data_IF_340077565706
#
_entry.id   IF_340077565706
#
_cell.length_a   1.000
_cell.length_b   1.000
_cell.length_c   1.000
_cell.angle_alpha   90.00
_cell.angle_beta   90.00
_cell.angle_gamma   90.00
#
_symmetry.space_group_name_H-M   'P 1'
#
loop_
_entity.id
_entity.type
_entity.pdbx_description
1 polymer ?
#
# COMPACT_ATOMS: atom_id res chain seq x y z
N UNK A 1 8.01 1.84 8.08
CA UNK A 1 6.69 1.96 8.30
C UNK A 1 6.21 0.83 7.27
N UNK A 2 4.76 0.52 7.56
CA UNK A 2 4.25 -0.71 6.86
C UNK A 2 3.84 -0.43 5.24
N UNK A 3 3.86 0.75 4.74
CA UNK A 3 3.08 1.47 3.61
C UNK A 3 4.82 1.06 2.92
N UNK A 4 5.88 1.45 3.61
CA UNK A 4 6.80 1.66 2.82
C UNK A 4 7.73 0.30 2.90
N UNK A 5 7.61 -0.97 3.36
CA UNK A 5 7.44 -2.03 3.09
C UNK A 5 6.62 -2.58 2.01
N UNK A 6 5.52 -2.03 2.09
CA UNK A 6 4.87 -2.58 1.03
C UNK A 6 5.44 -2.04 -0.78
N UNK A 7 5.55 -1.05 -0.85
CA UNK A 7 6.23 0.10 -1.81
C UNK A 7 7.59 -0.82 -2.36
N UNK A 8 8.58 -1.52 -1.30
CA UNK A 8 9.86 -1.45 -1.79
C UNK A 8 9.25 -3.06 -2.30
N UNK A 9 8.66 -3.55 -1.70
CA UNK A 9 7.72 -4.95 -1.97
C UNK A 9 7.33 -4.98 -3.39
N UNK A 10 6.60 -4.13 -3.99
CA UNK A 10 5.87 -3.61 -5.48
C UNK A 10 6.65 -3.41 -6.20
N UNK A 11 8.32 -2.47 -5.95
CA UNK A 11 9.32 -2.09 -7.15
C UNK A 11 10.11 -3.40 -7.09
N UNK A 12 10.11 -4.07 -6.41
CA UNK A 12 11.04 -6.15 -6.60
C UNK A 12 9.97 -7.12 -7.43
N UNK A 13 9.00 -7.13 -6.87
CA UNK A 13 8.20 -8.00 -7.21
C UNK A 13 7.80 -8.22 -8.72
N UNK A 14 7.82 -6.37 -9.45
CA UNK A 14 6.91 -6.40 -10.97
C UNK A 14 7.80 -7.36 -11.86
N UNK A 15 9.15 -7.37 -11.28
CA UNK A 15 10.34 -8.66 -12.36
C UNK A 15 9.66 -9.55 -12.02
N UNK A 16 8.80 -10.14 -11.51
CA UNK A 16 7.26 -11.75 -11.76
C UNK A 16 7.00 -12.39 -13.14
N UNK A 17 6.67 -13.02 -13.49
CA UNK A 17 6.11 -13.05 -15.13
C UNK A 17 4.91 -13.13 -14.51
N UNK A 18 4.26 -12.94 -15.84
CA UNK A 18 2.78 -12.74 -15.77
C UNK A 18 1.71 -13.86 -15.28
N UNK A 19 2.82 -15.03 -15.58
CA UNK A 19 1.95 -16.06 -14.23
C UNK A 19 1.64 -15.91 -13.08
N UNK A 20 2.84 -15.69 -12.91
CA UNK A 20 2.82 -16.01 -11.20
C UNK A 20 2.14 -14.53 -10.81
N UNK A 21 1.88 -13.42 -11.45
CA UNK A 21 0.78 -11.94 -11.24
C UNK A 21 -0.26 -12.58 -11.68
N UNK A 22 -0.83 -13.53 -12.20
CA UNK A 22 -2.29 -14.04 -12.48
C UNK A 22 -2.55 -14.95 -10.97
N UNK A 23 -1.88 -15.66 -10.29
CA UNK A 23 -1.67 -16.45 -9.73
C UNK A 23 -2.58 -16.20 -8.33
N UNK A 24 -1.92 -14.44 -7.73
CA UNK A 24 -2.64 -14.21 -6.96
C UNK A 24 -4.25 -14.14 -6.86
N UNK A 25 -4.68 -14.08 -8.65
CA UNK A 25 -6.09 -14.11 -8.34
C UNK A 25 -6.94 -15.60 -8.25
N UNK A 26 -6.17 -16.43 -8.54
CA UNK A 26 -6.38 -17.66 -8.24
C UNK A 26 -6.35 -18.47 -6.60
N UNK A 27 -8.11 -18.85 -6.21
CA UNK A 27 -7.55 -19.26 -4.71
C UNK A 27 -7.39 -20.05 -4.78
N UNK A 28 -6.34 -20.79 -3.50
CA UNK A 28 -5.66 -21.91 -3.36
C UNK A 28 -4.12 -22.34 -3.93
N UNK A 29 -3.94 -21.10 -4.58
CA UNK A 29 -2.38 -20.91 -4.42
C UNK A 29 -1.80 -20.37 -3.42
N UNK A 30 -0.58 -20.78 -3.21
CA UNK A 30 -0.23 -19.94 -2.17
C UNK A 30 0.43 -18.41 -1.90
N UNK A 31 0.38 -17.88 -3.71
CA UNK A 31 0.82 -16.45 -4.32
C UNK A 31 -0.97 -15.52 -3.83
N UNK A 32 -2.42 -16.46 -4.15
CA UNK A 32 -3.05 -15.82 -3.23
C UNK A 32 -3.39 -16.09 -1.69
N UNK A 33 -2.98 -17.08 -0.88
CA UNK A 33 -3.04 -16.81 0.18
C UNK A 33 -1.91 -15.61 0.95
N UNK A 34 -0.74 -15.67 0.34
CA UNK A 34 -0.47 -14.88 0.75
C UNK A 34 -0.51 -12.84 0.22
N UNK A 35 -1.22 -12.87 -0.86
CA UNK A 35 -1.90 -11.83 -1.46
C UNK A 35 -3.21 -10.85 0.11
N UNK A 36 -4.11 -12.26 0.15
CA UNK A 36 -4.86 -12.70 1.26
C UNK A 36 -4.14 -11.72 2.60
N UNK A 37 -3.81 -12.66 2.95
CA UNK A 37 -3.05 -12.49 4.45
C UNK A 37 -1.74 -10.92 4.95
N UNK A 38 -1.46 -10.41 3.40
CA UNK A 38 -1.06 -9.14 2.90
C UNK A 38 -2.30 -7.93 3.56
N UNK A 39 -3.54 -8.21 3.04
CA UNK A 39 -4.12 -7.03 2.70
C UNK A 39 -5.20 -7.15 4.19
N UNK A 40 -5.54 -8.35 4.57
CA UNK A 40 -5.69 -8.14 6.44
C UNK A 40 -4.26 -7.91 7.01
N UNK A 41 -3.41 -7.71 6.97
CA UNK A 41 -2.76 -7.13 8.00
C UNK A 41 -2.63 -6.00 7.75
N UNK A 42 -2.92 -5.47 6.33
CA UNK A 42 -3.62 -4.05 6.36
C UNK A 42 -4.60 -3.17 7.02
N UNK A 43 -5.43 -4.07 7.03
CA UNK A 43 -6.28 -3.99 7.38
C UNK A 43 -6.40 -3.69 9.18
N UNK A 44 -5.69 -4.30 9.86
CA UNK A 44 -5.48 -4.82 11.50
C UNK A 44 -5.15 -2.99 11.35
N UNK A 45 -4.06 -2.37 10.55
CA UNK A 45 -2.84 -1.58 10.78
C UNK A 45 -3.73 -0.01 10.27
N UNK A 46 -4.80 -0.48 9.36
CA UNK A 46 -5.59 0.64 9.41
C UNK A 46 -6.86 1.20 10.77
N UNK A 47 -7.05 0.12 10.82
CA UNK A 47 -8.39 -0.01 11.88
C UNK A 47 -7.68 0.32 13.34
N UNK A 48 -6.43 -0.06 13.46
CA UNK A 48 -5.67 0.43 14.97
C UNK A 48 -5.37 2.12 14.95
N UNK A 49 -4.76 2.44 13.31
CA UNK A 49 -4.96 3.72 13.62
C UNK A 49 -5.83 4.29 13.87
N UNK A 50 -7.02 3.98 12.99
CA UNK A 50 -8.53 4.82 12.77
C UNK A 50 -8.99 5.14 14.00
N UNK A 51 -8.78 4.00 15.32
CA UNK A 51 -9.52 3.68 16.71
C UNK A 51 -8.43 4.55 16.99
N UNK A 52 -7.16 5.07 16.94
CA UNK A 52 -6.61 5.93 17.60
C UNK A 52 -6.84 7.45 17.08
N UNK A 53 -8.02 7.58 16.41
CA UNK A 53 -8.12 9.04 15.91
C UNK A 53 -6.79 9.17 14.97
N UNK A 54 -5.67 8.46 14.48
CA UNK A 54 -4.40 9.47 13.95
C UNK A 54 -4.96 9.03 12.03
N UNK A 55 -5.77 8.37 11.59
CA UNK A 55 -6.11 8.02 10.54
C UNK A 55 -8.22 8.06 9.79
N UNK A 56 -7.98 9.17 9.32
CA UNK A 56 -9.72 9.19 8.70
C UNK A 56 -10.25 8.12 8.76
N UNK A 57 -11.75 7.81 9.15
CA UNK A 57 -12.84 6.64 9.33
C UNK A 57 -13.18 6.36 8.27
N UNK A 58 -12.86 7.17 6.59
CA UNK A 58 -13.10 6.74 5.37
C UNK A 58 -12.21 6.05 4.65
N UNK A 59 -11.12 5.88 5.03
CA UNK A 59 -10.07 5.23 4.09
C UNK A 59 -9.97 4.25 4.04
N UNK A 60 -9.88 3.18 3.33
CA UNK A 60 -10.02 2.14 2.84
C UNK A 60 -8.46 1.18 2.35
N UNK A 61 -8.69 0.29 2.90
CA UNK A 61 -6.77 -0.63 3.01
C UNK A 61 -6.51 -0.52 1.61
N UNK A 62 -7.63 -1.47 0.49
CA UNK A 62 -6.97 -1.77 -0.50
C UNK A 62 -6.74 -0.64 -1.31
N UNK A 63 -7.43 0.34 -0.97
CA UNK A 63 -7.43 1.93 -2.12
C UNK A 63 -5.48 2.50 -1.65
N UNK A 64 -5.13 2.34 -0.50
CA UNK A 64 -3.81 2.54 0.31
C UNK A 64 -3.16 1.63 -0.58
N UNK A 65 -2.98 0.58 -0.75
CA UNK A 65 -2.44 -0.60 -1.34
C UNK A 65 -2.34 -0.08 -2.67
N UNK A 66 -3.25 0.27 -3.45
CA UNK A 66 -3.37 0.49 -4.94
C UNK A 66 -2.59 1.85 -4.94
N UNK A 67 -2.88 2.38 -4.50
CA UNK A 67 -2.14 4.14 -4.19
C UNK A 67 -0.60 3.83 -4.22
N UNK A 68 -0.03 2.65 -2.92
CA UNK A 68 1.56 2.58 -2.98
C UNK A 68 2.08 1.85 -3.86
N UNK A 69 1.22 0.84 -5.10
CA UNK A 69 1.51 0.27 -5.55
C UNK A 69 1.66 1.19 -7.36
N UNK A 70 0.78 1.50 -7.11
CA UNK A 70 1.23 2.96 -8.20
C UNK A 70 2.07 3.93 -8.25
N UNK A 71 2.45 4.47 -7.19
CA UNK A 71 3.62 5.03 -6.86
C UNK A 71 4.91 3.83 -7.19
N UNK A 72 5.13 2.81 -7.09
CA UNK A 72 6.07 1.91 -7.15
C UNK A 72 6.16 1.84 -8.67
N UNK A 73 4.94 1.52 -9.44
CA UNK A 73 4.99 1.92 -10.59
C UNK A 73 5.02 3.01 -11.80
N UNK A 74 4.72 4.15 -11.33
CA UNK A 74 4.93 5.55 -12.01
C UNK A 74 6.85 5.97 -11.76
N UNK A 75 7.33 5.31 -10.58
CA UNK A 75 8.75 5.95 -10.26
C UNK A 75 9.84 4.43 -10.72
N UNK A 76 9.43 3.61 -11.51
CA UNK A 76 10.11 2.42 -12.02
C UNK A 76 11.17 2.82 -12.50
N UNK A 77 11.06 3.79 -13.47
CA UNK A 77 12.42 4.40 -14.15
C UNK A 77 12.98 6.28 -13.75
N UNK A 78 12.45 6.71 -12.81
CA UNK A 78 12.42 7.65 -12.42
C UNK A 78 13.78 7.94 -12.06
N UNK A 79 14.16 9.46 -12.60
CA UNK A 79 15.90 9.82 -12.49
C UNK A 79 16.14 10.19 -10.76
N UNK A 80 14.94 10.36 -10.16
CA UNK A 80 14.80 10.88 -9.03
C UNK A 80 14.43 9.88 -8.34
N UNK A 81 15.44 9.52 -7.62
CA UNK A 81 15.44 8.18 -6.03
C UNK A 81 14.23 8.68 -5.29
N UNK A 82 14.19 9.93 -4.98
CA UNK A 82 13.29 9.90 -3.89
C UNK A 82 12.13 10.61 -3.78
N UNK A 83 11.41 10.47 -5.45
CA UNK A 83 10.21 10.81 -5.78
C UNK A 83 9.22 9.63 -5.24
N UNK A 84 9.60 8.62 -4.83
CA UNK A 84 8.49 8.08 -4.62
C UNK A 84 8.16 8.16 -2.96
N UNK A 85 9.12 8.14 -2.32
CA UNK A 85 9.32 8.20 -1.03
C UNK A 85 8.06 9.82 -0.88
N UNK A 86 8.21 10.80 -1.57
CA UNK A 86 7.62 12.11 -1.40
C UNK A 86 6.14 12.11 -1.93
N UNK A 87 5.90 11.45 -3.01
CA UNK A 87 4.97 10.87 -2.88
C UNK A 87 4.07 10.09 -1.91
N UNK A 88 4.66 9.09 -1.31
CA UNK A 88 4.14 8.51 -0.29
C UNK A 88 3.48 9.28 0.92
N UNK A 89 4.60 9.92 1.32
CA UNK A 89 4.49 10.90 2.28
C UNK A 89 3.19 11.78 2.37
N UNK A 90 2.57 12.37 0.58
CA UNK A 90 1.59 12.96 0.06
C UNK A 90 0.30 12.28 0.61
N UNK A 91 0.62 10.88 0.42
CA UNK A 91 -0.58 10.24 0.71
C UNK A 91 -1.13 10.11 2.04
N UNK A 92 0.05 9.41 2.63
CA UNK A 92 -0.34 9.63 4.45
C UNK A 92 -0.28 10.80 4.98
N UNK A 93 -0.14 12.11 4.34
CA UNK A 93 -0.19 13.55 4.72
C UNK A 93 -1.66 13.55 4.77
N UNK A 94 -2.21 12.80 3.38
CA UNK A 94 -3.96 13.17 3.03
C UNK A 94 -4.79 12.28 3.71
N UNK A 95 -4.55 11.11 4.13
CA UNK A 95 -5.14 10.61 5.25
C UNK A 95 -5.14 10.34 6.47
N UNK A 96 -4.07 11.34 7.14
CA UNK A 96 -4.13 11.54 8.59
C UNK A 96 -5.51 12.41 8.79
N UNK A 97 -6.22 12.24 9.95
CA UNK A 97 -7.05 13.18 10.70
C UNK A 97 -6.59 14.39 11.04
N UNK A 98 -7.57 15.74 10.29
CA UNK A 98 -7.41 17.02 10.19
C UNK A 98 -7.38 17.21 11.89
N UNK A 99 -7.09 17.71 12.66
CA UNK A 99 -7.30 18.37 14.03
C UNK A 99 -8.78 19.16 13.28
N UNK A 100 -9.41 19.19 14.43
CA UNK A 100 -10.66 20.10 15.03
C UNK A 100 -10.68 21.18 14.16
N UNK A 101 -10.08 22.22 13.70
CA UNK A 101 -10.65 23.60 13.34
C UNK A 101 -11.36 24.09 14.74
N UNK A 102 -11.00 23.98 15.69
CA UNK A 102 -12.59 24.95 16.93
C UNK A 102 -11.47 26.09 16.68
#
# INVERSE_FOLDING_TARGET
SWLRLQMDFAARGRSMGAAVMAAKHVPGTRIYEANKAMHEAGEVLLLRAQAAGQIRADVHILDVIRLVYGIAMVNEHASDPDGANRMLDLVIAGIRTKPSRD
#
